data_IF_548534498529
#
_entry.id   IF_548534498529
#
_cell.length_a   1.000
_cell.length_b   1.000
_cell.length_c   1.000
_cell.angle_alpha   90.00
_cell.angle_beta   90.00
_cell.angle_gamma   90.00
#
_symmetry.space_group_name_H-M   'P 1'
#
loop_
_entity.id
_entity.type
_entity.pdbx_description
1 polymer ?
#
# COMPACT_ATOMS: atom_id res chain seq x y z
N UNK A 1 16.69 11.21 8.29
CA UNK A 1 16.24 10.21 7.44
C UNK A 1 15.63 9.05 7.98
N UNK A 2 14.41 8.93 7.94
CA UNK A 2 13.89 7.54 8.50
C UNK A 2 14.03 6.25 8.41
N UNK A 3 15.21 5.40 8.71
CA UNK A 3 15.42 4.47 7.61
C UNK A 3 14.50 3.06 8.66
N UNK A 4 14.04 2.45 7.81
CA UNK A 4 13.01 1.14 8.23
C UNK A 4 13.36 -0.42 7.48
N UNK A 5 13.65 -1.36 8.26
CA UNK A 5 13.09 -2.57 7.57
C UNK A 5 11.82 -2.54 6.27
N UNK A 6 12.13 -3.35 5.38
CA UNK A 6 10.72 -3.22 4.34
C UNK A 6 9.84 -3.99 5.19
N UNK A 7 10.91 -5.35 5.59
CA UNK A 7 9.82 -6.74 6.21
C UNK A 7 9.88 -6.40 7.59
N UNK A 8 8.53 -6.62 8.17
CA UNK A 8 8.67 -7.52 9.96
C UNK A 8 8.65 -9.05 9.84
N UNK A 9 9.15 -9.42 10.88
CA UNK A 9 8.75 -10.68 11.53
C UNK A 9 7.13 -11.25 12.35
N UNK A 10 6.42 -11.45 11.56
CA UNK A 10 5.52 -11.71 12.32
C UNK A 10 5.61 -12.36 13.87
N UNK A 11 5.08 -11.78 14.94
CA UNK A 11 5.72 -12.68 16.73
C UNK A 11 5.49 -14.19 16.66
N UNK A 12 4.59 -14.43 16.51
CA UNK A 12 3.87 -16.25 16.55
C UNK A 12 4.47 -16.66 15.68
N UNK A 13 3.93 -16.62 14.13
CA UNK A 13 4.34 -17.51 12.84
C UNK A 13 5.49 -16.94 12.87
N UNK A 14 6.18 -16.15 12.91
CA UNK A 14 8.01 -15.90 12.38
C UNK A 14 7.74 -15.63 10.77
N UNK A 15 6.63 -15.21 9.74
CA UNK A 15 6.81 -15.33 8.19
C UNK A 15 6.96 -13.96 8.39
N UNK A 16 7.55 -13.31 6.92
CA UNK A 16 8.34 -12.02 6.63
C UNK A 16 6.83 -11.49 6.31
N UNK A 17 6.15 -10.51 6.83
CA UNK A 17 5.53 -9.98 6.61
C UNK A 17 6.01 -8.63 6.05
N UNK A 18 5.18 -7.65 4.98
CA UNK A 18 5.15 -6.53 4.23
C UNK A 18 4.89 -5.39 5.39
N UNK A 19 5.38 -4.98 5.85
CA UNK A 19 4.77 -3.74 6.80
C UNK A 19 5.12 -2.39 6.79
N UNK A 20 5.45 -1.97 5.80
CA UNK A 20 5.22 -0.24 5.12
C UNK A 20 4.36 0.04 4.22
N UNK A 21 4.32 1.24 4.10
CA UNK A 21 3.32 2.26 3.29
C UNK A 21 4.21 2.61 1.79
N UNK A 22 4.76 1.99 1.36
CA UNK A 22 5.50 2.84 0.24
C UNK A 22 4.49 2.36 -1.13
N UNK A 23 3.36 1.34 -0.94
CA UNK A 23 2.47 1.50 -2.06
C UNK A 23 1.15 2.50 -1.91
N UNK A 24 1.51 3.43 -1.14
CA UNK A 24 0.83 4.61 -0.94
C UNK A 24 1.55 6.16 -0.94
N UNK A 25 3.32 5.80 -0.58
CA UNK A 25 3.77 6.99 -0.20
C UNK A 25 4.98 7.40 -1.81
N UNK A 26 4.15 6.79 -3.08
CA UNK A 26 4.84 7.17 -4.67
C UNK A 26 3.70 7.91 -5.21
N UNK A 27 4.25 8.78 -5.78
CA UNK A 27 3.38 9.76 -6.54
C UNK A 27 2.61 8.65 -7.86
N UNK A 28 2.61 8.01 -8.11
CA UNK A 28 2.63 7.08 -8.99
C UNK A 28 1.22 6.43 -8.41
N UNK A 29 0.44 6.10 -7.49
CA UNK A 29 0.18 5.31 -6.68
C UNK A 29 -1.58 6.24 -6.70
N UNK A 30 -1.68 7.96 -6.60
CA UNK A 30 -3.20 7.93 -6.63
C UNK A 30 -3.51 7.53 -8.54
N UNK A 31 -3.09 8.17 -9.64
CA UNK A 31 -3.83 7.69 -10.37
C UNK A 31 -3.94 5.93 -10.49
N UNK A 32 -2.61 5.22 -10.11
CA UNK A 32 -2.95 3.76 -9.92
C UNK A 32 -4.29 2.82 -9.81
N UNK A 33 -4.47 3.77 -8.29
CA UNK A 33 -5.54 3.53 -7.68
C UNK A 33 -7.15 3.87 -8.16
N UNK A 34 -6.81 5.19 -8.39
CA UNK A 34 -8.34 4.83 -9.54
C UNK A 34 -8.59 4.32 -10.79
N UNK A 35 -7.78 3.59 -11.20
CA UNK A 35 -7.40 2.81 -12.24
C UNK A 35 -7.90 1.31 -11.85
N UNK A 36 -7.28 0.96 -10.57
CA UNK A 36 -7.64 -0.29 -10.51
C UNK A 36 -9.17 -0.47 -9.59
N UNK A 37 -9.58 1.14 -9.13
CA UNK A 37 -11.07 0.98 -9.18
C UNK A 37 -12.19 1.31 -9.75
N UNK A 38 -11.67 1.78 -10.99
CA UNK A 38 -12.38 1.74 -12.22
C UNK A 38 -12.47 0.21 -12.92
N UNK A 39 -11.36 -0.56 -12.88
CA UNK A 39 -11.41 -2.02 -13.46
C UNK A 39 -12.50 -3.10 -13.13
N UNK A 40 -12.21 -2.71 -11.86
CA UNK A 40 -13.07 -3.27 -10.98
C UNK A 40 -14.54 -2.58 -10.76
N UNK A 41 -14.86 -1.83 -10.63
CA UNK A 41 -16.52 -1.07 -10.96
C UNK A 41 -17.07 -0.79 -11.80
N UNK A 42 -16.64 -0.44 -13.09
CA UNK A 42 -16.61 0.10 -14.25
C UNK A 42 -17.28 1.60 -14.25
N UNK A 43 -17.42 2.40 -13.10
CA UNK A 43 -17.67 3.42 -13.19
C UNK A 43 -16.63 4.62 -14.18
N UNK A 44 -17.51 4.96 -14.79
CA UNK A 44 -16.66 6.20 -15.61
C UNK A 44 -16.32 7.22 -14.91
N UNK A 45 -16.98 7.97 -14.12
CA UNK A 45 -16.37 8.82 -12.93
C UNK A 45 -14.90 8.58 -12.61
N UNK A 46 -14.90 7.73 -12.12
CA UNK A 46 -13.12 6.90 -11.43
C UNK A 46 -12.13 6.98 -12.86
N UNK A 47 -12.87 6.88 -13.67
CA UNK A 47 -12.41 6.77 -15.17
C UNK A 47 -11.60 8.15 -15.36
N UNK A 48 -12.67 9.03 -15.73
CA UNK A 48 -12.33 10.39 -15.65
C UNK A 48 -11.90 11.24 -14.59
N UNK A 49 -11.93 10.64 -14.05
CA UNK A 49 -10.86 11.32 -12.70
C UNK A 49 -9.32 11.00 -12.72
N UNK A 50 -9.21 9.46 -13.06
CA UNK A 50 -8.09 8.96 -13.22
C UNK A 50 -7.08 9.68 -14.28
N UNK A 51 -7.55 10.09 -15.48
CA UNK A 51 -7.46 10.31 -16.90
C UNK A 51 -7.11 12.02 -15.93
N UNK A 52 -7.68 12.63 -15.53
CA UNK A 52 -7.37 14.02 -14.98
C UNK A 52 -6.02 14.04 -13.89
N UNK A 53 -6.10 13.11 -13.08
CA UNK A 53 -5.57 12.97 -11.91
C UNK A 53 -3.86 12.18 -12.59
N UNK A 54 -4.09 11.52 -13.51
CA UNK A 54 -2.92 11.03 -14.31
C UNK A 54 -1.65 12.20 -15.04
N UNK A 55 -2.74 13.09 -15.37
CA UNK A 55 -1.73 14.00 -16.45
C UNK A 55 -1.56 15.05 -15.31
N UNK A 56 -2.06 15.56 -14.33
CA UNK A 56 -1.50 16.35 -13.02
C UNK A 56 -0.87 15.63 -12.18
N UNK A 57 -0.11 14.70 -11.87
CA UNK A 57 0.54 14.16 -11.63
C UNK A 57 2.03 14.06 -12.44
N UNK A 58 1.84 13.56 -13.54
CA UNK A 58 3.16 13.23 -15.05
C UNK A 58 3.39 14.55 -14.87
N UNK A 59 2.71 15.80 -14.69
CA UNK A 59 3.36 16.93 -14.72
C UNK A 59 4.19 17.41 -13.53
N UNK A 60 2.94 17.54 -12.38
CA UNK A 60 4.03 17.75 -11.53
C UNK A 60 5.16 17.07 -11.11
N UNK A 61 5.32 15.28 -11.02
CA UNK A 61 6.03 14.84 -10.65
C UNK A 61 6.81 13.96 -11.11
N UNK A 62 6.19 13.48 -12.42
CA UNK A 62 7.23 12.86 -13.97
C UNK A 62 7.75 14.62 -14.49
N UNK A 63 7.41 15.08 -15.15
CA UNK A 63 8.28 16.63 -15.45
C UNK A 63 9.00 17.55 -14.53
N UNK A 64 7.80 18.19 -13.80
CA UNK A 64 8.41 19.16 -12.96
C UNK A 64 9.45 19.06 -11.40
N UNK A 65 9.29 17.60 -11.49
CA UNK A 65 10.35 17.12 -10.17
C UNK A 65 10.05 17.46 -8.80
N UNK A 66 8.28 17.58 -8.63
CA UNK A 66 8.44 17.74 -7.28
C UNK A 66 8.05 16.46 -6.28
N UNK A 67 8.80 16.44 -5.49
CA UNK A 67 8.62 15.20 -4.04
C UNK A 67 7.51 15.90 -3.19
N UNK A 68 6.42 14.51 -3.23
CA UNK A 68 5.67 14.04 -2.16
C UNK A 68 5.72 14.66 -1.39
N UNK A 69 5.20 14.98 -0.09
CA UNK A 69 5.35 15.55 1.51
C UNK A 69 5.96 13.79 2.33
N UNK A 70 5.71 12.81 1.60
CA UNK A 70 5.87 11.89 2.49
C UNK A 70 6.62 10.92 1.21
N UNK A 71 7.78 11.21 1.19
CA UNK A 71 8.12 10.68 -0.23
C UNK A 71 9.16 8.96 0.10
N UNK A 72 9.13 7.88 -0.30
CA UNK A 72 9.83 6.92 -0.15
C UNK A 72 10.95 6.19 -0.87
N UNK A 73 11.96 6.17 -0.47
CA UNK A 73 12.67 5.70 -1.27
C UNK A 73 13.56 4.28 -0.37
N UNK A 74 14.43 3.45 -1.56
CA UNK A 74 15.52 2.96 -0.72
C UNK A 74 16.30 3.23 0.50
N UNK A 75 16.66 2.47 1.59
CA UNK A 75 17.69 2.59 2.81
C UNK A 75 18.81 3.21 2.33
N UNK A 76 19.15 3.50 1.15
CA UNK A 76 20.27 3.91 0.47
C UNK A 76 19.72 5.01 -0.33
N UNK A 77 18.87 5.87 -0.30
CA UNK A 77 18.33 7.16 -0.63
C UNK A 77 18.12 7.38 -2.10
N UNK A 78 18.36 5.82 -2.65
CA UNK A 78 17.99 5.82 -4.55
C UNK A 78 15.96 5.45 -4.00
N UNK A 79 15.76 6.73 -5.36
CA UNK A 79 14.49 6.35 -5.48
C UNK A 79 13.94 5.20 -6.13
N UNK A 80 12.62 4.72 -5.61
CA UNK A 80 11.81 3.69 -5.38
C UNK A 80 11.00 3.98 -7.43
N UNK A 81 11.52 2.72 -8.51
CA UNK A 81 11.35 3.27 -9.61
C UNK A 81 10.01 3.10 -9.96
N UNK A 82 9.25 3.74 -11.07
CA UNK A 82 7.39 3.48 -11.38
C UNK A 82 7.53 1.87 -11.74
N UNK A 83 8.20 1.49 -12.00
CA UNK A 83 8.15 -0.18 -12.55
C UNK A 83 7.74 -0.80 -10.55
N UNK A 84 9.03 -0.76 -9.84
CA UNK A 84 8.74 -1.37 -8.72
C UNK A 84 6.99 -1.08 -8.07
N UNK A 85 7.37 0.16 -7.94
CA UNK A 85 6.25 0.80 -7.19
C UNK A 85 4.89 -0.12 -7.94
N UNK A 86 4.60 -0.10 -9.36
CA UNK A 86 3.55 -0.52 -10.24
C UNK A 86 3.74 -1.99 -9.79
N UNK A 87 4.45 -2.84 -9.52
CA UNK A 87 4.94 -4.27 -9.50
C UNK A 87 4.35 -4.41 -7.63
N UNK A 88 4.82 -3.91 -6.81
CA UNK A 88 3.81 -3.83 -5.58
C UNK A 88 3.13 -3.59 -5.05
N UNK A 89 2.37 -2.35 -6.15
CA UNK A 89 0.47 -2.16 -6.21
C UNK A 89 0.26 -3.69 -6.52
N UNK A 90 0.37 -4.13 -8.09
CA UNK A 90 -0.02 -5.83 -8.64
C UNK A 90 -0.23 -6.80 -7.64
N UNK A 91 0.89 -6.60 -6.78
CA UNK A 91 1.00 -8.14 -5.82
C UNK A 91 0.04 -7.45 -4.60
N UNK A 92 -0.53 -6.65 -4.05
CA UNK A 92 -1.41 -6.35 -3.22
C UNK A 92 -2.67 -6.06 -3.66
N UNK A 93 -3.18 -6.00 -5.09
CA UNK A 93 -4.82 -5.82 -5.44
C UNK A 93 -4.94 -7.49 -5.80
N UNK A 94 -3.62 -8.47 -6.17
CA UNK A 94 -3.78 -9.60 -6.80
C UNK A 94 -4.51 -10.41 -5.40
N UNK A 95 -3.97 -9.66 -4.17
CA UNK A 95 -4.20 -10.33 -2.47
C UNK A 95 -4.99 -9.39 -1.92
N UNK A 96 -5.92 -8.84 -3.06
CA UNK A 96 -7.23 -7.80 -1.94
C UNK A 96 -8.40 -8.46 -1.90
N UNK A 97 -9.16 -8.57 -1.24
CA UNK A 97 -10.53 -9.29 -0.55
C UNK A 97 -10.77 -8.11 -0.82
N UNK A 98 -12.28 -7.66 -1.50
CA UNK A 98 -13.24 -6.70 -1.25
C UNK A 98 -14.63 -7.15 -0.24
N UNK A 99 -14.65 -7.02 0.62
CA UNK A 99 -16.02 -7.05 1.69
C UNK A 99 -16.77 -6.04 1.53
N UNK A 100 -17.92 -6.03 0.68
CA UNK A 100 -19.24 -5.87 1.12
C UNK A 100 -19.93 -5.50 2.43
N UNK A 101 -19.45 -4.74 3.34
CA UNK A 101 -20.38 -4.65 5.25
C UNK A 101 -21.99 -4.43 4.82
N UNK A 102 -22.36 -5.37 5.42
CA UNK A 102 -24.22 -4.78 6.13
C UNK A 102 -24.07 -4.48 7.39
N UNK A 103 -25.23 -4.11 8.05
CA UNK A 103 -25.41 -3.59 9.69
C UNK A 103 -25.47 -5.01 10.08
N UNK A 104 -24.38 -5.09 11.52
CA UNK A 104 -24.19 -6.26 12.23
C UNK A 104 -23.13 -7.11 11.41
N UNK A 105 -22.53 -6.39 10.63
CA UNK A 105 -20.76 -7.74 10.27
C UNK A 105 -19.74 -6.93 11.40
N UNK A 106 -19.14 -7.81 11.53
CA UNK A 106 -18.10 -7.28 12.57
C UNK A 106 -16.60 -8.70 11.58
N UNK A 107 -15.31 -7.62 11.56
CA UNK A 107 -14.55 -7.75 11.11
C UNK A 107 -13.04 -7.85 12.22
N UNK A 108 -12.58 -8.72 12.62
CA UNK A 108 -11.38 -8.78 13.28
C UNK A 108 -10.06 -9.47 12.09
N UNK A 109 -9.24 -8.44 12.10
CA UNK A 109 -7.91 -8.56 11.80
C UNK A 109 -6.58 -8.67 12.53
N UNK A 110 -5.46 -9.44 12.11
CA UNK A 110 -4.54 -9.27 12.95
C UNK A 110 -3.07 -8.01 11.95
N UNK A 111 -3.36 -6.96 12.72
CA UNK A 111 -2.68 -5.46 12.20
C UNK A 111 -1.00 -5.86 11.54
N UNK A 112 -1.03 -6.90 12.13
CA UNK A 112 0.21 -7.34 11.79
C UNK A 112 0.96 -8.10 10.41
N UNK A 113 -0.07 -9.28 9.97
CA UNK A 113 -0.13 -9.62 9.12
C UNK A 113 -1.17 -9.49 7.53
N UNK A 114 -2.23 -8.20 8.07
CA UNK A 114 -2.55 -7.92 7.53
C UNK A 114 -2.78 -6.32 7.08
N UNK A 115 -2.64 -5.81 5.85
CA UNK A 115 -2.88 -4.38 5.55
C UNK A 115 -4.43 -4.99 4.94
N UNK A 116 -4.89 -3.21 5.44
CA UNK A 116 -6.88 -3.06 5.42
C UNK A 116 -6.34 -1.45 4.48
N UNK A 117 -7.89 -0.98 3.81
CA UNK A 117 -8.31 0.24 3.44
C UNK A 117 -9.36 0.50 3.28
N UNK A 118 -9.56 1.16 2.83
CA UNK A 118 -10.82 1.77 2.22
C UNK A 118 -11.16 1.93 0.84
N UNK A 119 -12.38 1.77 -0.11
CA UNK A 119 -12.21 1.71 -1.84
C UNK A 119 -13.34 3.25 -1.68
N UNK A 120 -12.90 4.23 -2.47
CA UNK A 120 -13.97 5.28 -2.60
C UNK A 120 -15.70 4.96 -2.13
N UNK A 121 -16.28 4.99 -1.29
CA UNK A 121 -17.70 4.81 -1.11
C UNK A 121 -18.57 6.23 -1.21
N UNK A 122 -19.85 6.08 -2.08
CA UNK A 122 -20.40 7.40 -1.85
C UNK A 122 -21.78 7.28 -1.02
N UNK A 123 -22.15 5.93 -0.66
CA UNK A 123 -23.06 5.59 0.66
C UNK A 123 -23.32 6.98 1.58
N UNK A 124 -24.25 7.51 2.02
CA UNK A 124 -24.33 8.53 3.06
C UNK A 124 -24.42 7.35 4.07
N UNK A 125 -24.37 7.76 5.37
CA UNK A 125 -25.28 7.17 6.32
C UNK A 125 -24.29 5.84 7.03
N UNK A 126 -22.91 5.66 6.30
CA UNK A 126 -22.19 4.56 6.62
C UNK A 126 -21.44 5.07 8.33
N UNK A 127 -21.92 3.91 8.51
CA UNK A 127 -20.81 4.22 10.69
C UNK A 127 -20.40 2.52 10.99
N UNK A 128 -18.86 2.90 10.93
CA UNK A 128 -17.95 1.93 11.13
C UNK A 128 -17.18 1.86 12.77
N UNK A 129 -17.38 1.71 13.57
CA UNK A 129 -16.79 1.71 14.98
C UNK A 129 -15.38 0.69 14.92
N UNK A 130 -14.67 1.34 15.37
CA UNK A 130 -13.61 0.75 15.61
C UNK A 130 -12.31 0.53 16.78
N UNK A 131 -11.85 -0.61 17.33
CA UNK A 131 -11.26 -1.09 18.63
C UNK A 131 -10.15 -1.24 18.22
N UNK A 132 -8.89 -1.26 19.29
CA UNK A 132 -7.73 -1.33 18.83
C UNK A 132 -7.66 -2.37 20.10
N UNK A 133 -6.82 -3.76 19.59
CA UNK A 133 -6.55 -4.73 20.85
C UNK A 133 -4.94 -4.05 21.48
N UNK A 134 -4.30 -4.95 22.63
CA UNK A 134 -2.97 -4.24 23.01
C UNK A 134 -2.12 -4.55 21.92
N UNK A 135 -1.17 -3.41 22.33
CA UNK A 135 0.08 -3.09 20.99
C UNK A 135 0.95 -4.34 21.44
N UNK A 136 1.38 -4.94 20.03
CA UNK A 136 2.81 -6.11 20.15
C UNK A 136 4.21 -5.15 20.26
N UNK A 137 5.23 -5.57 20.27
CA UNK A 137 6.34 -4.96 20.47
C UNK A 137 6.60 -5.75 19.08
N UNK A 138 7.31 -4.87 17.90
CA UNK A 138 7.78 -5.47 16.67
C UNK A 138 8.99 -6.20 16.94
N UNK A 139 9.31 -7.34 17.04
CA UNK A 139 10.71 -8.29 17.22
C UNK A 139 11.30 -8.38 15.86
N UNK A 140 12.16 -8.08 15.33
CA UNK A 140 12.95 -7.87 13.93
C UNK A 140 14.32 -7.80 14.84
N UNK A 141 14.80 -9.36 14.72
CA UNK A 141 16.25 -9.47 14.79
C UNK A 141 16.18 -9.35 13.50
N UNK A 142 17.75 -8.22 13.66
CA UNK A 142 18.06 -8.23 11.62
C UNK A 142 18.44 -9.54 10.96
N UNK A 143 17.61 -10.05 10.77
CA UNK A 143 17.94 -10.81 8.66
C UNK A 143 18.18 -10.09 7.98
N UNK A 144 19.52 -9.96 7.99
CA UNK A 144 19.69 -9.43 6.23
C UNK A 144 19.91 -10.74 5.68
N UNK A 145 19.25 -10.75 4.68
CA UNK A 145 19.16 -11.59 3.29
C UNK A 145 20.92 -11.57 3.45
N UNK A 146 21.51 -12.51 3.55
CA UNK A 146 22.96 -12.58 2.71
C UNK A 146 22.80 -13.43 1.45
N UNK A 147 22.43 -12.43 0.42
CA UNK A 147 22.75 -13.67 -0.77
C UNK A 147 23.85 -14.04 -1.07
N UNK A 148 23.78 -15.61 -0.46
CA UNK A 148 24.68 -16.50 -0.91
C UNK A 148 24.20 -16.83 -2.64
N UNK A 149 24.67 -15.87 -3.40
CA UNK A 149 24.90 -16.51 -4.56
C UNK A 149 26.18 -17.69 -4.75
N UNK A 150 26.24 -18.63 -4.27
CA UNK A 150 27.03 -19.79 -4.60
C UNK A 150 27.09 -21.14 -4.22
N UNK A 151 25.78 -21.83 -5.36
CA UNK A 151 25.84 -23.19 -6.08
C UNK A 151 25.89 -22.91 -7.59
N UNK A 152 27.02 -23.20 -8.20
CA UNK A 152 27.53 -23.76 -9.51
C UNK A 152 28.40 -24.31 -8.88
#
# INVERSE_FOLDING_TARGET
TWNSPAFQLHPISKEPVWFNHIQVFHWTTFPAELWFAWTRTGDIRLFLHFCVVFVFTMIKYGLLGHKMSLTTSFGDGEPISMADAAEIRRCIHKNMVFSRWAVGDLLFLDNLSTSHGRQPTYDKGRFIVVGMGANVAKANEQVSFSSDNSQQ
#
